data_IF_091940375123
#
_entry.id   IF_091940375123
#
_cell.length_a   1.000
_cell.length_b   1.000
_cell.length_c   1.000
_cell.angle_alpha   90.00
_cell.angle_beta   90.00
_cell.angle_gamma   90.00
#
_symmetry.space_group_name_H-M   'P 1'
#
loop_
_entity.id
_entity.type
_entity.pdbx_description
1 polymer ?
#
# COMPACT_ATOMS: atom_id res chain seq x y z
N UNK A 1 -0.41 15.71 22.68
CA UNK A 1 -1.61 14.50 22.46
C UNK A 1 -3.04 15.69 22.26
N UNK A 2 -3.96 15.62 21.42
CA UNK A 2 -5.12 16.21 21.90
C UNK A 2 -6.24 14.78 21.64
N UNK A 3 -6.41 15.17 22.51
CA UNK A 3 -7.82 13.57 22.57
C UNK A 3 -8.89 14.09 21.97
N UNK A 4 -9.57 14.27 20.87
CA UNK A 4 -10.45 14.27 19.91
C UNK A 4 -11.76 13.66 20.52
N UNK A 5 -12.49 14.18 21.60
CA UNK A 5 -13.83 13.51 21.58
C UNK A 5 -14.11 12.44 21.34
N UNK A 6 -14.77 11.19 21.98
CA UNK A 6 -15.73 10.12 21.50
C UNK A 6 -16.85 10.76 21.27
N UNK A 7 -17.43 11.63 20.43
CA UNK A 7 -18.82 11.68 19.94
C UNK A 7 -19.46 10.16 19.27
N UNK A 8 -20.25 9.71 20.01
CA UNK A 8 -21.39 8.79 20.59
C UNK A 8 -21.90 8.45 19.02
N UNK A 9 -22.01 7.80 17.74
CA UNK A 9 -22.83 7.96 16.50
C UNK A 9 -22.80 6.44 16.38
N UNK A 10 -24.35 5.90 16.64
CA UNK A 10 -24.82 4.49 16.42
C UNK A 10 -24.52 4.10 15.34
N UNK A 11 -24.18 2.76 16.06
CA UNK A 11 -22.98 1.68 15.20
C UNK A 11 -23.88 1.18 13.90
N UNK A 12 -23.93 1.57 12.81
CA UNK A 12 -24.48 1.07 11.76
C UNK A 12 -24.03 -0.47 11.55
N UNK A 13 -24.05 -1.81 12.00
CA UNK A 13 -23.91 -2.68 11.89
C UNK A 13 -24.02 -3.01 10.78
N UNK A 14 -24.54 -3.17 9.75
CA UNK A 14 -25.19 -3.91 8.40
C UNK A 14 -23.88 -2.93 7.28
N UNK A 15 -23.76 -2.25 7.52
CA UNK A 15 -22.43 -1.10 6.32
C UNK A 15 -21.24 -2.06 6.70
N UNK A 16 -20.70 -2.53 7.88
CA UNK A 16 -19.79 -3.65 8.02
C UNK A 16 -19.09 -5.27 7.30
N UNK A 17 -20.98 -5.26 7.67
CA UNK A 17 -20.81 -6.60 7.26
C UNK A 17 -21.27 -7.29 5.70
N UNK A 18 -21.31 -5.67 4.46
CA UNK A 18 -20.87 -5.69 3.32
C UNK A 18 -19.70 -4.84 3.13
N UNK A 19 -18.76 -5.12 4.07
CA UNK A 19 -17.33 -4.78 3.90
C UNK A 19 -16.77 -6.07 3.85
N UNK A 20 -15.95 -5.69 3.38
CA UNK A 20 -14.74 -6.99 3.67
C UNK A 20 -13.76 -6.80 4.46
N UNK A 21 -13.96 -7.47 5.83
CA UNK A 21 -12.82 -7.27 7.49
C UNK A 21 -11.59 -6.06 6.69
N UNK A 22 -10.90 -6.93 5.51
CA UNK A 22 -9.68 -6.67 5.35
C UNK A 22 -9.40 -5.16 4.84
N UNK A 23 -10.56 -4.64 4.30
CA UNK A 23 -10.71 -3.63 3.82
C UNK A 23 -10.48 -2.10 4.81
N UNK A 24 -11.30 -2.42 5.74
CA UNK A 24 -11.33 -1.59 7.05
C UNK A 24 -10.28 -1.64 7.16
N UNK A 25 -9.49 -2.51 8.02
CA UNK A 25 -8.43 -2.02 8.32
C UNK A 25 -7.50 -2.11 7.91
N UNK A 26 -7.34 -1.60 5.90
CA UNK A 26 -6.51 -1.18 5.31
C UNK A 26 -6.32 0.62 5.53
N UNK A 27 -7.33 0.73 5.58
CA UNK A 27 -8.06 1.92 5.24
C UNK A 27 -7.51 2.89 6.70
N UNK A 28 -7.74 2.64 7.49
CA UNK A 28 -7.75 2.28 8.88
C UNK A 28 -5.66 2.97 9.17
N UNK A 29 -5.29 1.83 8.63
CA UNK A 29 -3.67 1.79 8.61
C UNK A 29 -3.11 3.03 7.62
N UNK A 30 -4.15 3.80 6.73
CA UNK A 30 -3.65 4.61 6.05
C UNK A 30 -3.95 5.69 6.31
N UNK A 31 -4.33 5.94 7.72
CA UNK A 31 -4.66 7.08 8.89
C UNK A 31 -6.18 7.68 8.17
N UNK A 32 -7.31 6.77 7.45
CA UNK A 32 -8.69 7.67 6.92
C UNK A 32 -9.54 7.29 7.89
N UNK A 33 -10.32 8.46 8.42
CA UNK A 33 -11.11 8.61 9.70
C UNK A 33 -12.23 7.59 9.25
N UNK A 34 -12.75 6.73 10.44
CA UNK A 34 -14.07 5.89 10.21
C UNK A 34 -14.96 6.32 9.69
N UNK A 35 -15.33 7.98 9.85
CA UNK A 35 -15.96 8.47 8.94
C UNK A 35 -15.75 9.11 7.41
N UNK A 36 -14.40 8.77 6.89
CA UNK A 36 -13.99 8.69 5.77
C UNK A 36 -14.49 7.30 4.91
N UNK A 37 -14.04 6.32 6.15
CA UNK A 37 -13.99 4.92 5.11
C UNK A 37 -15.78 4.18 5.32
N UNK A 38 -16.91 4.74 6.10
CA UNK A 38 -18.14 4.57 6.13
C UNK A 38 -18.46 5.57 4.37
N UNK A 39 -17.93 6.75 4.39
CA UNK A 39 -18.64 7.70 3.23
C UNK A 39 -18.04 6.81 2.20
N UNK A 40 -16.99 6.44 1.96
CA UNK A 40 -16.17 5.89 0.80
C UNK A 40 -17.43 4.37 0.45
N UNK A 41 -17.70 3.05 1.73
CA UNK A 41 -18.12 2.30 1.63
C UNK A 41 -19.62 2.79 1.11
N UNK A 42 -20.24 3.77 1.62
CA UNK A 42 -21.96 4.17 1.35
C UNK A 42 -21.39 4.67 0.03
N UNK A 43 -20.70 5.36 -0.69
CA UNK A 43 -20.63 5.81 -2.16
C UNK A 43 -20.13 4.64 -2.92
N UNK A 44 -19.32 3.40 -2.26
CA UNK A 44 -19.44 2.28 -3.42
C UNK A 44 -20.50 1.58 -3.56
N UNK A 45 -21.33 1.31 -2.86
CA UNK A 45 -23.20 0.45 -2.29
C UNK A 45 -23.65 1.34 -3.64
N UNK A 46 -23.80 2.42 -3.01
CA UNK A 46 -24.83 3.53 -4.02
C UNK A 46 -24.02 3.43 -5.73
N UNK A 47 -23.04 3.80 -5.72
CA UNK A 47 -22.66 3.86 -7.14
C UNK A 47 -23.16 2.16 -8.10
N UNK A 48 -22.71 1.24 -7.37
CA UNK A 48 -23.23 -0.27 -7.58
C UNK A 48 -24.25 -0.48 -7.77
N UNK A 49 -25.70 -0.01 -6.90
CA UNK A 49 -26.87 -0.30 -6.96
C UNK A 49 -27.47 0.55 -8.18
N UNK A 50 -26.84 1.91 -8.04
CA UNK A 50 -27.06 2.98 -9.31
C UNK A 50 -26.81 2.16 -11.03
N UNK A 51 -25.69 1.03 -11.13
CA UNK A 51 -25.14 0.59 -12.22
C UNK A 51 -26.10 -1.01 -12.26
N UNK A 52 -26.81 -1.27 -11.75
CA UNK A 52 -27.74 -2.72 -11.62
C UNK A 52 -28.76 -2.00 -12.16
N UNK A 53 -29.85 -0.98 -11.61
CA UNK A 53 -31.28 0.15 -11.74
C UNK A 53 -30.74 0.42 -13.45
N UNK A 54 -29.82 0.75 -13.31
CA UNK A 54 -29.24 1.24 -15.64
C UNK A 54 -29.64 0.20 -15.94
N UNK A 55 -28.58 -0.69 -15.77
CA UNK A 55 -28.45 -1.93 -16.48
C UNK A 55 -29.93 -2.76 -16.83
N UNK A 56 -30.86 -2.56 -15.39
CA UNK A 56 -32.17 -3.29 -15.71
C UNK A 56 -33.18 -2.62 -16.77
N UNK A 57 -33.25 -1.20 -16.39
CA UNK A 57 -34.09 -0.51 -17.46
C UNK A 57 -33.13 -0.50 -18.84
N UNK A 58 -32.12 -0.58 -19.26
CA UNK A 58 -31.51 -1.21 -20.50
C UNK A 58 -31.76 -1.81 -20.84
N UNK A 59 -32.34 -3.16 -20.12
CA UNK A 59 -32.76 -4.71 -20.57
C UNK A 59 -33.91 -4.05 -21.09
N UNK A 60 -34.96 -3.33 -20.28
CA UNK A 60 -36.26 -3.08 -20.75
C UNK A 60 -36.42 -2.67 -22.32
N UNK A 61 -35.40 -1.76 -22.34
CA UNK A 61 -35.87 -0.99 -23.81
C UNK A 61 -34.67 -1.26 -24.96
N UNK A 62 -33.87 -2.32 -24.86
CA UNK A 62 -32.46 -2.51 -25.97
C UNK A 62 -32.88 -3.93 -26.17
N UNK A 63 -32.42 -4.89 -25.35
CA UNK A 63 -32.29 -6.41 -25.60
C UNK A 63 -32.42 -7.56 -24.75
N UNK A 64 -32.82 -8.37 -24.37
CA UNK A 64 -33.07 -9.48 -23.34
C UNK A 64 -30.96 -9.78 -22.82
N UNK A 65 -30.08 -9.57 -23.64
CA UNK A 65 -29.00 -9.69 -23.90
C UNK A 65 -28.39 -8.53 -22.26
N UNK A 66 -28.86 -7.47 -22.07
CA UNK A 66 -28.57 -6.61 -21.47
C UNK A 66 -28.66 -7.19 -19.75
N UNK A 67 -29.61 -7.81 -19.21
CA UNK A 67 -30.26 -7.95 -18.65
C UNK A 67 -28.78 -9.02 -17.78
N UNK A 68 -28.09 -9.64 -18.48
CA UNK A 68 -26.89 -10.33 -18.13
C UNK A 68 -25.87 -9.61 -17.99
N UNK A 69 -25.65 -8.21 -18.76
CA UNK A 69 -24.88 -7.28 -18.03
C UNK A 69 -25.23 -6.45 -17.16
N UNK A 70 -26.15 -6.17 -16.78
CA UNK A 70 -26.92 -5.70 -15.59
C UNK A 70 -26.51 -6.29 -14.56
N UNK A 71 -26.30 -7.96 -13.97
CA UNK A 71 -25.87 -8.25 -13.28
C UNK A 71 -24.37 -8.61 -12.96
N UNK A 72 -23.60 -8.60 -13.90
CA UNK A 72 -22.08 -9.21 -14.04
C UNK A 72 -21.61 -7.58 -13.72
N UNK A 73 -21.74 -6.36 -14.33
CA UNK A 73 -20.64 -5.46 -14.39
C UNK A 73 -20.76 -4.65 -13.00
N UNK A 74 -21.82 -5.15 -12.08
CA UNK A 74 -22.08 -4.78 -10.86
C UNK A 74 -20.92 -5.25 -10.18
N UNK A 75 -20.94 -6.66 -10.09
CA UNK A 75 -19.89 -7.05 -9.77
C UNK A 75 -18.49 -7.01 -9.66
N UNK A 76 -18.65 -6.86 -11.17
CA UNK A 76 -17.10 -6.93 -11.54
C UNK A 76 -16.25 -5.28 -10.77
N UNK A 77 -17.36 -4.17 -11.39
CA UNK A 77 -17.09 -3.18 -10.76
C UNK A 77 -16.65 -2.81 -9.08
N UNK A 78 -17.47 -3.21 -8.42
CA UNK A 78 -17.74 -3.38 -7.02
C UNK A 78 -16.00 -4.17 -6.67
N UNK A 79 -15.66 -5.32 -7.38
CA UNK A 79 -14.15 -5.98 -7.20
C UNK A 79 -13.14 -5.08 -7.74
N UNK A 80 -13.52 -4.18 -8.69
CA UNK A 80 -12.95 -3.28 -8.58
C UNK A 80 -12.14 -2.11 -8.42
N UNK A 81 -13.41 -1.64 -7.69
CA UNK A 81 -12.82 -0.39 -6.43
C UNK A 81 -12.17 -1.21 -5.12
N UNK A 82 -12.83 -2.54 -4.89
CA UNK A 82 -11.73 -2.86 -3.79
C UNK A 82 -10.33 -3.39 -4.30
N UNK A 83 -9.95 -3.84 -5.31
CA UNK A 83 -8.62 -4.09 -6.02
C UNK A 83 -7.83 -3.01 -6.47
N UNK A 84 -8.30 -1.81 -6.34
CA UNK A 84 -7.91 -0.56 -6.35
C UNK A 84 -7.57 -0.34 -5.05
N UNK A 85 -8.43 -0.06 -4.34
CA UNK A 85 -7.86 0.25 -2.19
C UNK A 85 -6.50 -1.20 -2.41
N UNK A 86 -6.72 -2.21 -2.31
CA UNK A 86 -5.54 -2.77 -2.40
C UNK A 86 -4.11 -2.62 -2.98
N UNK A 87 -4.33 -2.05 -4.60
CA UNK A 87 -3.17 -1.54 -4.57
C UNK A 87 -2.83 0.00 -3.88
N UNK A 88 -3.41 0.62 -4.12
CA UNK A 88 -3.13 1.45 -3.11
C UNK A 88 -2.48 1.41 -1.73
N UNK A 89 -3.20 0.29 -1.23
CA UNK A 89 -2.69 -0.43 0.25
C UNK A 89 -1.08 -0.54 0.11
N UNK A 90 -0.91 -1.34 -0.85
CA UNK A 90 0.42 -2.08 -0.99
C UNK A 90 1.24 -1.11 -1.49
N UNK A 91 0.87 -0.13 -2.41
CA UNK A 91 1.62 0.94 -2.87
C UNK A 91 2.35 1.64 -1.85
N UNK A 92 1.60 2.36 -0.68
CA UNK A 92 1.68 2.65 1.03
C UNK A 92 2.66 2.17 1.74
N UNK A 93 1.94 1.04 1.62
CA UNK A 93 3.08 -0.25 2.20
C UNK A 93 4.79 -0.29 1.86
N UNK A 94 4.54 -0.18 0.96
CA UNK A 94 6.26 -0.41 0.09
C UNK A 94 7.08 1.07 -0.32
N UNK A 95 5.93 2.34 -0.19
CA UNK A 95 6.41 4.17 0.02
C UNK A 95 7.29 3.76 1.58
N UNK A 96 6.38 3.34 2.35
CA UNK A 96 6.96 3.26 3.91
C UNK A 96 7.59 2.35 4.30
N UNK A 97 8.05 1.29 3.56
CA UNK A 97 9.49 0.52 3.69
C UNK A 97 10.50 1.20 2.88
N UNK A 98 10.27 2.06 1.36
CA UNK A 98 11.42 2.60 0.99
C UNK A 98 12.03 4.02 1.75
N UNK A 99 10.98 4.68 3.01
CA UNK A 99 11.52 5.29 3.39
C UNK A 99 12.29 5.22 4.71
N UNK A 100 11.58 4.02 5.49
CA UNK A 100 12.77 3.04 6.48
C UNK A 100 13.84 2.58 6.18
N UNK A 101 14.46 2.64 4.17
CA UNK A 101 15.50 1.89 4.02
C UNK A 101 16.16 3.27 3.90
N UNK A 102 15.43 4.43 3.16
CA UNK A 102 16.84 5.51 3.42
C UNK A 102 16.85 5.70 4.73
N UNK A 103 16.01 6.10 5.74
CA UNK A 103 16.83 5.68 7.15
C UNK A 103 17.73 4.99 7.39
N UNK A 104 17.50 3.73 7.10
CA UNK A 104 18.73 2.63 7.52
C UNK A 104 20.12 3.50 6.85
N UNK A 105 20.11 3.55 5.04
CA UNK A 105 21.08 4.21 4.61
C UNK A 105 21.96 5.29 5.26
N UNK A 106 20.96 6.13 6.19
CA UNK A 106 21.48 7.42 6.83
C UNK A 106 22.22 6.73 7.62
N UNK A 107 21.72 6.14 8.40
CA UNK A 107 22.04 5.40 10.01
C UNK A 107 23.08 4.93 10.39
N UNK A 108 23.52 3.83 9.06
CA UNK A 108 24.76 2.91 9.43
C UNK A 108 25.73 3.95 9.32
N UNK A 109 26.20 4.47 8.43
CA UNK A 109 27.51 5.39 8.27
C UNK A 109 27.36 6.20 9.74
N UNK A 110 26.51 6.88 10.08
CA UNK A 110 26.40 7.53 11.19
C UNK A 110 26.79 6.53 12.10
N UNK A 111 26.62 5.54 12.51
CA UNK A 111 26.61 4.74 13.53
C UNK A 111 28.21 4.16 13.31
N UNK A 112 28.85 4.10 12.11
CA UNK A 112 30.21 3.53 11.83
C UNK A 112 31.13 4.84 12.04
N UNK A 113 30.71 5.78 11.76
CA UNK A 113 31.37 7.28 12.41
C UNK A 113 31.52 7.41 13.49
N UNK A 114 30.40 6.85 14.13
CA UNK A 114 30.54 6.56 15.49
C UNK A 114 31.15 6.01 16.61
N UNK A 115 31.92 5.27 16.23
CA UNK A 115 32.92 4.30 17.01
C UNK A 115 33.72 5.26 18.29
N UNK A 116 33.75 6.44 18.22
CA UNK A 116 34.29 7.44 19.34
C UNK A 116 34.06 8.30 20.36
N UNK A 117 32.38 7.65 20.05
CA UNK A 117 31.67 8.19 21.42
C UNK A 117 30.69 8.90 21.34
N UNK A 118 29.91 9.34 20.13
CA UNK A 118 28.74 9.72 19.60
C UNK A 118 27.57 9.07 20.25
N UNK A 119 26.27 9.54 20.83
CA UNK A 119 24.87 9.03 21.24
C UNK A 119 24.40 8.18 19.98
N UNK A 120 23.35 7.77 20.19
CA UNK A 120 22.32 7.40 19.27
C UNK A 120 21.45 8.50 18.76
N UNK A 121 21.09 9.38 20.37
CA UNK A 121 20.78 10.32 20.17
C UNK A 121 21.41 11.48 19.41
N UNK A 122 22.17 11.74 19.55
CA UNK A 122 23.17 12.56 18.63
C UNK A 122 23.03 12.51 17.12
N UNK A 123 23.57 11.14 16.62
CA UNK A 123 22.84 10.33 15.65
C UNK A 123 21.73 10.42 14.91
N UNK A 124 20.82 10.48 15.73
CA UNK A 124 19.45 10.75 14.98
C UNK A 124 18.72 11.89 15.23
N UNK A 125 19.56 13.10 15.73
CA UNK A 125 19.56 14.41 15.69
C UNK A 125 20.11 14.56 14.19
N UNK A 126 21.29 14.04 13.48
CA UNK A 126 21.83 14.27 12.66
C UNK A 126 21.17 13.96 11.13
N UNK A 127 20.54 13.15 11.25
CA UNK A 127 19.52 12.06 10.13
C UNK A 127 18.62 13.49 10.48
N UNK A 128 17.67 13.61 11.77
CA UNK A 128 16.45 14.72 11.28
C UNK A 128 16.49 16.02 10.67
N UNK A 129 17.83 16.24 10.51
CA UNK A 129 18.15 17.60 10.35
C UNK A 129 18.19 17.40 8.50
N UNK A 130 18.56 16.12 8.54
CA UNK A 130 19.20 15.41 6.61
C UNK A 130 17.79 15.16 6.09
N UNK A 131 16.71 15.04 6.85
CA UNK A 131 15.07 14.33 6.61
C UNK A 131 14.11 15.48 5.50
N UNK A 132 14.05 15.24 4.64
CA UNK A 132 13.18 16.69 3.73
C UNK A 132 11.82 16.55 3.96
N UNK A 133 11.51 14.82 4.28
CA UNK A 133 10.21 14.74 4.66
C UNK A 133 9.64 15.03 5.65
N UNK A 134 8.93 15.84 5.60
CA UNK A 134 8.17 15.95 7.33
C UNK A 134 7.80 14.88 7.92
N UNK A 135 6.66 13.78 7.51
CA UNK A 135 6.02 12.78 7.83
C UNK A 135 7.26 11.71 8.63
N UNK A 136 8.71 11.93 7.62
CA UNK A 136 9.66 10.54 7.93
C UNK A 136 10.45 11.86 9.17
N UNK A 137 10.62 13.20 9.03
CA UNK A 137 11.35 13.97 9.94
C UNK A 137 10.40 13.63 11.13
N UNK A 138 8.71 14.09 11.32
CA UNK A 138 8.15 13.62 12.70
C UNK A 138 8.06 12.32 13.39
N UNK A 139 8.22 11.52 12.29
CA UNK A 139 8.29 9.61 12.77
C UNK A 139 10.00 9.66 13.59
N UNK A 140 11.26 9.96 13.23
CA UNK A 140 11.75 10.18 14.21
C UNK A 140 12.49 11.18 14.95
N UNK A 141 11.82 12.39 15.08
CA UNK A 141 11.93 13.35 16.38
C UNK A 141 10.93 13.04 17.56
N UNK A 142 9.52 11.63 17.25
CA UNK A 142 9.07 10.85 17.85
C UNK A 142 9.96 9.76 18.45
N UNK A 143 10.35 9.44 17.51
CA UNK A 143 11.26 7.97 18.52
C UNK A 143 12.50 8.91 19.28
N UNK A 144 13.38 10.06 19.28
CA UNK A 144 13.84 10.62 19.72
C UNK A 144 13.13 10.90 21.28
N UNK A 145 11.73 11.76 20.98
CA UNK A 145 11.11 11.45 22.53
C UNK A 145 11.00 10.49 23.44
N UNK A 146 10.38 9.40 22.87
CA UNK A 146 10.35 8.17 23.03
C UNK A 146 11.49 7.60 23.37
N UNK A 147 12.39 7.48 23.12
CA UNK A 147 13.70 6.90 23.38
C UNK A 147 14.42 8.21 25.21
N UNK A 148 13.53 9.12 25.10
CA UNK A 148 14.21 10.26 26.34
C UNK A 148 12.86 9.76 27.56
N UNK A 149 11.97 9.47 26.99
CA UNK A 149 10.82 8.80 28.33
C UNK A 149 11.27 7.27 28.68
N UNK A 150 11.62 6.97 27.84
CA UNK A 150 12.06 5.21 28.04
C UNK A 150 12.91 5.26 27.42
N UNK A 151 14.69 4.99 28.13
CA UNK A 151 15.73 5.21 27.66
C UNK A 151 16.45 3.34 27.85
N UNK A 152 15.57 2.78 28.41
CA UNK A 152 16.51 1.06 28.31
C UNK A 152 15.19 0.28 28.06
N UNK A 153 13.49 0.80 27.29
CA UNK A 153 13.05 -0.02 26.94
C UNK A 153 12.96 -0.20 25.43
N UNK A 154 12.68 -1.34 24.80
CA UNK A 154 12.85 -1.62 23.56
C UNK A 154 11.73 -1.41 22.62
N UNK A 155 10.16 -0.79 23.48
CA UNK A 155 9.03 -0.16 23.11
C UNK A 155 9.13 0.89 21.84
N UNK A 156 10.16 1.86 22.05
CA UNK A 156 10.57 2.69 21.58
C UNK A 156 10.87 2.65 19.76
N UNK A 157 11.59 1.04 20.20
CA UNK A 157 12.51 1.18 18.63
C UNK A 157 11.61 0.62 17.74
N UNK A 158 10.38 -0.88 18.27
CA UNK A 158 9.49 -1.24 18.09
C UNK A 158 8.68 -0.49 17.59
N UNK A 159 7.86 0.51 18.26
CA UNK A 159 7.11 1.42 17.77
C UNK A 159 7.67 2.15 16.66
N UNK A 160 8.70 2.89 16.19
CA UNK A 160 9.12 3.20 15.52
C UNK A 160 9.24 2.50 13.83
N UNK A 161 9.63 0.80 14.01
CA UNK A 161 9.61 0.42 13.16
C UNK A 161 8.43 -0.19 12.69
N UNK A 162 7.44 -0.09 12.98
CA UNK A 162 6.00 -0.15 13.43
C UNK A 162 5.17 0.85 12.29
N UNK A 163 6.11 2.10 12.94
CA UNK A 163 5.54 3.64 12.44
C UNK A 163 6.45 3.49 11.01
N UNK A 164 7.15 2.98 11.06
CA UNK A 164 8.26 3.17 9.87
C UNK A 164 7.88 2.87 8.26
N UNK A 165 7.67 1.32 8.66
CA UNK A 165 7.60 -0.05 7.70
C UNK A 165 6.87 -0.84 7.98
N UNK A 166 6.27 -1.42 9.56
CA UNK A 166 5.69 -2.40 9.65
C UNK A 166 6.19 -3.52 9.14
N UNK A 167 7.03 -3.79 9.12
CA UNK A 167 7.73 -5.55 8.52
C UNK A 167 8.67 -6.08 9.37
N UNK A 168 8.90 -7.56 9.71
CA UNK A 168 9.70 -7.89 10.25
C UNK A 168 11.09 -7.34 10.27
N UNK A 169 11.99 -7.29 9.11
CA UNK A 169 12.80 -6.41 8.73
C UNK A 169 12.89 -5.30 9.90
N UNK A 170 12.18 -4.45 9.60
CA UNK A 170 12.07 -2.92 10.25
C UNK A 170 12.02 -3.42 11.79
N UNK A 171 11.61 -4.33 12.17
CA UNK A 171 11.39 -4.26 13.53
C UNK A 171 12.80 -4.93 14.02
N UNK A 172 13.64 -5.46 13.25
CA UNK A 172 14.70 -6.74 13.12
C UNK A 172 15.95 -5.49 13.57
N UNK A 173 16.28 -4.80 12.58
CA UNK A 173 16.73 -3.64 12.49
C UNK A 173 17.23 -3.11 13.48
N UNK A 174 15.98 -2.54 14.16
CA UNK A 174 15.78 -1.45 15.60
C UNK A 174 15.73 -2.18 16.78
N UNK A 175 15.81 -3.67 16.64
CA UNK A 175 16.26 -4.21 17.99
C UNK A 175 17.88 -4.30 17.77
N UNK A 176 17.87 -4.55 16.58
CA UNK A 176 19.52 -4.80 16.36
C UNK A 176 20.56 -3.11 16.85
N UNK A 177 19.38 -2.02 16.91
CA UNK A 177 19.97 -0.99 16.99
C UNK A 177 19.89 -0.63 18.61
N UNK A 178 18.68 -1.45 19.52
CA UNK A 178 18.51 -1.33 20.77
C UNK A 178 19.97 -2.18 21.59
N UNK A 179 20.12 -3.44 20.31
CA UNK A 179 21.51 -4.34 21.74
C UNK A 179 22.23 -3.45 21.35
N UNK A 180 23.20 -2.66 20.10
CA UNK A 180 23.88 -1.62 19.72
C UNK A 180 24.42 -0.74 21.05
N UNK A 181 22.93 -0.44 21.11
CA UNK A 181 23.17 0.91 22.37
C UNK A 181 23.22 0.45 23.86
N UNK A 182 22.62 -0.80 23.78
CA UNK A 182 23.40 -1.65 25.06
C UNK A 182 24.50 -2.06 25.17
N UNK A 183 24.96 -2.64 24.24
CA UNK A 183 26.54 -3.39 24.30
C UNK A 183 27.35 -2.78 24.16
N UNK A 184 27.42 -1.27 24.08
CA UNK A 184 28.27 -0.24 23.65
C UNK A 184 29.52 -1.05 22.74
N UNK A 185 29.31 -0.64 21.37
CA UNK A 185 30.49 -0.15 20.52
C UNK A 185 31.36 -1.70 20.25
N UNK A 186 30.63 -3.10 20.28
CA UNK A 186 30.85 -4.04 19.38
C UNK A 186 30.41 -4.09 17.99
N UNK A 187 31.75 -3.91 17.08
CA UNK A 187 31.96 -3.40 15.92
C UNK A 187 31.35 -4.65 15.05
N UNK A 188 30.80 -6.15 15.25
CA UNK A 188 30.54 -7.30 14.65
C UNK A 188 29.19 -6.49 14.92
N UNK A 189 28.17 -5.92 16.00
CA UNK A 189 26.68 -5.66 15.38
C UNK A 189 26.71 -4.41 14.60
N UNK A 190 27.94 -3.98 14.37
CA UNK A 190 27.81 -2.56 13.01
C UNK A 190 27.66 -2.92 11.58
N UNK A 191 28.29 -4.32 12.08
CA UNK A 191 28.37 -5.25 10.16
C UNK A 191 27.42 -6.02 10.64
N UNK A 192 26.53 -6.32 11.16
CA UNK A 192 25.38 -7.11 11.19
C UNK A 192 24.48 -6.46 10.85
N UNK A 193 24.03 -4.89 11.25
CA UNK A 193 23.26 -3.96 10.12
C UNK A 193 23.27 -4.02 9.23
N UNK A 194 24.76 -3.84 8.88
CA UNK A 194 25.44 -3.45 7.39
C UNK A 194 24.70 -4.26 6.65
N UNK A 195 24.86 -5.86 6.95
CA UNK A 195 24.86 -7.17 6.37
C UNK A 195 22.74 -6.63 5.91
N UNK A 196 21.66 -7.00 7.09
CA UNK A 196 20.83 -6.82 7.45
C UNK A 196 20.06 -5.24 6.48
N UNK A 197 20.90 -4.39 6.23
CA UNK A 197 20.80 -3.15 5.82
C UNK A 197 20.54 -3.58 3.97
N UNK A 198 21.49 -3.91 3.58
CA UNK A 198 22.04 -4.46 2.66
C UNK A 198 21.17 -5.40 1.47
N UNK A 199 21.06 -6.70 2.74
CA UNK A 199 20.14 -7.75 2.12
C UNK A 199 18.59 -6.90 2.00
N UNK A 200 17.96 -6.16 2.80
CA UNK A 200 16.97 -5.21 2.57
C UNK A 200 17.06 -4.25 1.55
N UNK A 201 18.11 -3.61 1.20
CA UNK A 201 18.15 -2.90 -0.01
C UNK A 201 18.12 -3.48 -1.13
N UNK A 202 18.99 -4.75 -1.00
CA UNK A 202 18.52 -5.24 -2.31
C UNK A 202 17.46 -6.31 -2.83
N UNK A 203 16.69 -6.78 -1.76
CA UNK A 203 15.47 -7.39 -1.81
C UNK A 203 14.34 -6.15 -2.72
N UNK A 204 14.34 -4.97 -1.68
CA UNK A 204 13.77 -3.68 -2.40
C UNK A 204 13.94 -3.41 -3.63
N UNK A 205 15.28 -3.36 -3.99
CA UNK A 205 15.55 -3.02 -5.40
C UNK A 205 15.09 -3.94 -6.62
N UNK A 206 14.70 -4.78 -5.81
CA UNK A 206 13.83 -6.15 -6.68
C UNK A 206 13.04 -6.25 -6.47
N UNK A 207 11.95 -5.61 -5.85
CA UNK A 207 10.64 -5.53 -5.39
C UNK A 207 10.20 -4.50 -6.12
N UNK A 208 10.94 -3.47 -6.56
CA UNK A 208 11.22 -1.93 -7.22
C UNK A 208 10.71 -2.53 -8.81
N UNK A 209 11.91 -3.36 -9.44
CA UNK A 209 12.29 -4.04 -10.67
C UNK A 209 11.12 -4.41 -10.88
N UNK A 210 10.52 -5.47 -10.14
CA UNK A 210 9.63 -6.27 -10.49
C UNK A 210 7.91 -5.64 -10.29
N UNK A 211 7.94 -4.37 -9.58
CA UNK A 211 6.32 -3.49 -9.95
C UNK A 211 6.67 -2.49 -11.18
N UNK A 212 7.93 -2.38 -11.77
CA UNK A 212 7.89 -1.23 -12.76
C UNK A 212 7.70 -2.46 -14.03
N UNK A 213 8.30 -3.50 -14.33
CA UNK A 213 8.23 -4.46 -15.22
C UNK A 213 6.91 -5.08 -15.10
N UNK A 214 5.86 -5.47 -14.16
CA UNK A 214 4.58 -5.54 -14.25
C UNK A 214 3.66 -4.54 -14.80
N UNK A 215 4.47 -3.37 -14.62
CA UNK A 215 3.53 -2.32 -15.91
C UNK A 215 3.59 -2.57 -17.39
N UNK A 216 4.69 -2.98 -17.55
CA UNK A 216 5.28 -3.12 -18.87
C UNK A 216 4.57 -4.71 -19.52
N UNK A 217 4.60 -5.61 -18.65
CA UNK A 217 4.21 -6.65 -19.34
C UNK A 217 2.81 -6.84 -19.74
N UNK A 218 2.09 -6.15 -19.49
CA UNK A 218 0.67 -5.44 -19.58
C UNK A 218 0.52 -4.83 -21.63
N UNK A 219 1.92 -4.29 -22.02
CA UNK A 219 1.77 -3.71 -22.80
C UNK A 219 1.95 -3.96 -24.29
N UNK A 220 2.24 -5.20 -24.24
CA UNK A 220 2.32 -5.71 -25.66
C UNK A 220 0.81 -6.86 -25.50
N UNK A 221 0.67 -6.68 -24.79
CA UNK A 221 -0.71 -8.04 -24.40
C UNK A 221 -1.92 -6.94 -25.19
N UNK A 222 -1.72 -5.45 -24.94
CA UNK A 222 -2.88 -4.77 -25.01
C UNK A 222 -3.05 -4.24 -26.81
N UNK A 223 -1.78 -4.31 -27.21
CA UNK A 223 -1.07 -3.95 -28.86
C UNK A 223 -1.73 -5.01 -29.29
N UNK A 224 -1.50 -6.28 -29.26
CA UNK A 224 -1.80 -7.69 -29.65
C UNK A 224 -3.26 -7.87 -29.44
N UNK A 225 -4.29 -7.70 -28.17
CA UNK A 225 -5.38 -7.37 -27.72
C UNK A 225 -5.81 -6.15 -29.27
N UNK A 226 -5.77 -5.35 -29.31
CA UNK A 226 -6.36 -4.41 -30.35
C UNK A 226 -6.27 -4.30 -31.80
N UNK A 227 -5.16 -5.57 -31.93
CA UNK A 227 -5.09 -6.05 -33.69
C UNK A 227 -6.38 -7.35 -33.82
N UNK A 228 -5.81 -7.88 -32.90
CA UNK A 228 -7.09 -9.20 -32.68
C UNK A 228 -8.19 -8.63 -32.85
N UNK A 229 -8.90 -7.50 -32.22
CA UNK A 229 -10.64 -7.37 -32.71
C UNK A 229 -10.37 -6.67 -33.20
N UNK A 230 -9.68 -6.21 -34.20
CA UNK A 230 -9.70 -5.71 -35.96
C UNK A 230 -9.92 -6.90 -36.69
N UNK A 231 -9.21 -8.07 -36.33
CA UNK A 231 -8.92 -9.49 -37.49
C UNK A 231 -10.43 -10.38 -37.05
N UNK A 232 -10.96 -10.13 -36.25
CA UNK A 232 -11.83 -11.01 -35.51
C UNK A 232 -13.21 -9.79 -35.81
N UNK A 233 -13.44 -8.56 -35.96
CA UNK A 233 -14.19 -8.55 -36.94
C UNK A 233 -14.55 -8.03 -38.00
N UNK A 234 -13.38 -8.45 -38.80
CA UNK A 234 -13.13 -8.42 -40.39
C UNK A 234 -13.47 -10.17 -40.62
N UNK A 235 -13.14 -10.92 -40.19
CA UNK A 235 -13.54 -12.64 -40.35
C UNK A 235 -14.91 -12.71 -39.91
N UNK A 236 -15.28 -11.53 -38.91
CA UNK A 236 -17.30 -11.72 -38.68
C UNK A 236 -17.90 -11.08 -40.02
N UNK A 237 -17.32 -10.23 -40.72
CA UNK A 237 -17.89 -9.49 -41.29
C UNK A 237 -17.77 -10.15 -42.65
N UNK A 238 -16.98 -10.87 -42.84
CA UNK A 238 -16.76 -11.86 -44.10
C UNK A 238 -17.69 -12.88 -43.97
N UNK A 239 -17.59 -13.11 -42.32
CA UNK A 239 -18.54 -14.90 -42.57
C UNK A 239 -20.16 -14.76 -42.79
N UNK A 240 -20.14 -13.55 -42.33
CA UNK A 240 -22.03 -12.49 -42.42
C UNK A 240 -22.03 -12.42 -43.82
N UNK A 241 -21.14 -11.93 -44.47
CA UNK A 241 -20.60 -11.80 -46.40
C UNK A 241 -21.41 -13.08 -46.89
N UNK A 242 -20.39 -13.87 -46.44
CA UNK A 242 -20.05 -15.42 -47.36
C UNK A 242 -22.06 -15.89 -47.07
N UNK A 243 -22.54 -16.02 -45.74
CA UNK A 243 -23.42 -16.56 -45.37
C UNK A 243 -25.11 -15.55 -46.10
N UNK A 244 -24.58 -15.05 -45.82
CA UNK A 244 -25.35 -14.06 -46.92
C UNK A 244 -25.47 -14.34 -48.17
N UNK A 245 -24.64 -14.56 -48.86
CA UNK A 245 -24.11 -14.99 -50.46
C UNK A 245 -24.79 -16.27 -50.70
N UNK A 246 -24.52 -17.58 -49.51
CA UNK A 246 -24.83 -18.75 -49.74
C UNK A 246 -26.61 -18.88 -49.83
N UNK A 247 -27.41 -18.31 -48.83
CA UNK A 247 -28.79 -17.53 -49.14
C UNK A 247 -29.52 -17.76 -50.56
N UNK A 248 -29.31 -18.85 -51.35
CA UNK A 248 -29.94 -19.12 -52.89
C UNK A 248 -31.10 -20.11 -52.70
#
# INVERSE_FOLDING_TARGET
>A
MRVVATTSAKKNRYKRLFAEEELYNMLQEMGNTRQMIDNFQTKRIKQTLMMVVIGFFMGLLVSKWCYLLAIVLPILFYRSKYKKVVRTYNAFKFERHLNFIKFMRLLIPYLKEGEGGTSLYQILRKILKRTENPVDANSVAKLMSELTDKPNDIQPFTDFAMRSSGTDMSILFMQTIYDFQQNSYDTNVIDELGKIASAALQRSIDEIVTFKLKRFTFFPTKIVMSAFLIVVGFAAAILRYNLSSINL
#
